data_IF_830894856515
#
_entry.id   IF_830894856515
#
_cell.length_a   1.000
_cell.length_b   1.000
_cell.length_c   1.000
_cell.angle_alpha   90.00
_cell.angle_beta   90.00
_cell.angle_gamma   90.00
#
_symmetry.space_group_name_H-M   'P 1'
#
loop_
_entity.id
_entity.type
_entity.pdbx_description
1 polymer ?
#
# COMPACT_ATOMS: atom_id res chain seq x y z
N UNK A 1 0.60 1.51 -33.31
CA UNK A 1 0.61 1.38 -31.57
C UNK A 1 0.21 1.49 -30.82
N UNK A 2 0.09 0.50 -30.41
CA UNK A 2 -0.86 -0.30 -29.45
C UNK A 2 -0.13 -0.35 -27.81
N UNK A 3 -0.62 1.02 -26.76
CA UNK A 3 -0.05 0.91 -25.14
C UNK A 3 -1.35 -0.14 -24.70
N UNK A 4 -0.67 -0.81 -23.84
CA UNK A 4 -1.73 -1.59 -22.67
C UNK A 4 -2.13 -1.01 -22.10
N UNK A 5 -2.97 -1.42 -21.16
CA UNK A 5 -4.00 -0.25 -20.07
C UNK A 5 -3.45 -0.51 -19.03
N UNK A 6 -2.42 -1.86 -18.92
CA UNK A 6 -1.54 -1.77 -17.06
C UNK A 6 0.24 -0.97 -17.32
N UNK A 7 0.70 -0.81 -16.63
CA UNK A 7 2.14 -0.08 -16.30
C UNK A 7 2.61 -1.79 -16.07
N UNK A 8 4.29 -1.89 -16.36
CA UNK A 8 4.73 -2.66 -16.37
C UNK A 8 6.22 -2.18 -14.49
N UNK A 9 6.43 -3.38 -14.59
CA UNK A 9 7.23 -3.31 -12.98
C UNK A 9 8.58 -3.32 -13.66
N UNK A 10 9.79 -2.20 -13.43
CA UNK A 10 10.87 -2.37 -14.09
C UNK A 10 12.08 -1.53 -12.86
N UNK A 11 12.15 -2.64 -11.73
CA UNK A 11 12.98 -1.64 -10.53
C UNK A 11 14.50 -0.66 -11.13
N UNK A 12 14.82 -1.02 -12.01
CA UNK A 12 16.04 -0.33 -12.78
C UNK A 12 16.02 0.76 -13.36
N UNK A 13 14.40 1.62 -14.07
CA UNK A 13 13.76 2.43 -14.53
C UNK A 13 15.16 3.38 -14.77
N UNK A 14 15.42 3.39 -16.05
CA UNK A 14 16.59 4.55 -16.61
C UNK A 14 16.51 5.24 -17.93
N UNK A 15 16.84 5.64 -18.57
CA UNK A 15 17.12 6.15 -19.79
C UNK A 15 18.25 5.30 -20.70
N UNK A 16 17.78 4.94 -21.99
CA UNK A 16 18.25 3.94 -22.91
C UNK A 16 17.61 2.94 -22.66
N UNK A 17 18.48 1.62 -23.02
CA UNK A 17 17.75 0.23 -23.00
C UNK A 17 17.32 -0.28 -21.85
N UNK A 18 16.83 -0.86 -21.49
CA UNK A 18 16.23 -1.49 -20.12
C UNK A 18 15.74 -3.08 -20.42
N UNK A 19 16.15 -4.39 -19.85
CA UNK A 19 15.21 -5.58 -19.99
C UNK A 19 14.93 -5.39 -18.76
N UNK A 20 13.31 -6.06 -19.39
CA UNK A 20 12.25 -6.42 -18.31
C UNK A 20 12.82 -7.74 -17.92
N UNK A 21 12.06 -8.36 -16.58
CA UNK A 21 12.16 -9.71 -15.72
C UNK A 21 11.59 -10.37 -16.63
N UNK A 22 11.61 -11.46 -16.34
CA UNK A 22 10.87 -13.13 -17.32
C UNK A 22 9.34 -12.63 -17.23
N UNK A 23 8.99 -12.31 -16.00
CA UNK A 23 7.47 -12.24 -15.54
C UNK A 23 6.81 -11.05 -16.32
N UNK A 24 7.37 -9.83 -16.57
CA UNK A 24 6.84 -8.55 -16.83
C UNK A 24 6.94 -9.01 -18.41
N UNK A 25 8.54 -9.55 -19.35
CA UNK A 25 8.35 -9.96 -20.40
C UNK A 25 7.63 -10.74 -20.81
N UNK A 26 7.22 -12.03 -20.17
CA UNK A 26 5.95 -12.67 -20.74
C UNK A 26 4.56 -12.39 -20.65
N UNK A 27 4.32 -11.55 -19.60
CA UNK A 27 2.70 -10.31 -19.98
C UNK A 27 3.00 -9.51 -21.00
N UNK A 28 4.10 -8.84 -20.82
CA UNK A 28 3.92 -7.92 -22.00
C UNK A 28 3.45 -8.63 -24.02
N UNK A 29 4.18 -9.43 -23.77
CA UNK A 29 4.69 -10.36 -25.03
C UNK A 29 3.28 -11.64 -25.49
N UNK A 30 3.18 -12.24 -24.12
CA UNK A 30 2.21 -13.35 -24.78
C UNK A 30 0.84 -12.67 -23.50
N UNK A 31 0.76 -12.09 -22.85
CA UNK A 31 -0.62 -12.02 -22.32
C UNK A 31 -0.94 -10.14 -23.00
N UNK A 32 -0.19 -9.25 -22.96
CA UNK A 32 -0.69 -8.34 -24.22
C UNK A 32 -0.49 -8.04 -25.41
N UNK A 33 0.08 -9.06 -25.90
CA UNK A 33 0.53 -9.31 -27.31
C UNK A 33 0.94 -8.42 -27.78
N UNK A 34 2.13 -7.36 -26.76
CA UNK A 34 2.64 -6.56 -27.47
C UNK A 34 3.33 -6.97 -28.04
N UNK A 35 3.76 -5.72 -29.27
CA UNK A 35 4.80 -6.31 -30.34
C UNK A 35 6.24 -5.15 -30.53
N UNK A 36 7.62 -5.53 -31.17
CA UNK A 36 8.39 -4.61 -31.56
C UNK A 36 7.44 -3.08 -32.42
N UNK A 37 7.63 -2.14 -31.53
CA UNK A 37 7.45 -0.88 -31.89
C UNK A 37 6.30 -0.26 -31.25
N UNK A 38 5.76 -1.41 -30.65
CA UNK A 38 4.65 -0.52 -29.29
C UNK A 38 5.31 -0.19 -28.12
N UNK A 39 4.55 0.78 -27.43
CA UNK A 39 4.95 1.52 -26.35
C UNK A 39 3.97 0.63 -24.87
N UNK A 40 5.01 1.04 -23.57
CA UNK A 40 4.89 0.02 -22.39
C UNK A 40 4.84 1.81 -21.78
N UNK A 41 3.71 1.47 -20.64
CA UNK A 41 4.16 2.79 -19.86
C UNK A 41 4.89 1.71 -18.38
N UNK A 42 5.91 2.19 -18.14
CA UNK A 42 6.83 1.62 -16.75
C UNK A 42 6.78 2.34 -16.02
N UNK A 43 6.71 1.82 -14.93
CA UNK A 43 7.31 2.16 -13.08
C UNK A 43 8.25 1.52 -12.08
N UNK A 44 8.72 1.72 -11.21
CA UNK A 44 9.98 1.15 -10.75
C UNK A 44 9.30 1.23 -9.09
N UNK A 45 7.82 1.51 -8.93
CA UNK A 45 7.39 1.70 -7.39
C UNK A 45 8.45 2.83 -6.21
N UNK A 46 8.89 3.46 -6.57
CA UNK A 46 10.09 4.53 -5.91
C UNK A 46 9.56 6.06 -6.65
N UNK A 47 8.18 6.05 -7.50
CA UNK A 47 7.90 7.30 -7.53
C UNK A 47 8.33 8.00 -9.54
N UNK A 48 9.25 6.84 -10.15
CA UNK A 48 9.47 7.17 -11.15
C UNK A 48 8.71 6.68 -12.36
N UNK A 49 8.39 7.03 -13.70
CA UNK A 49 7.68 6.66 -14.56
C UNK A 49 8.66 6.81 -15.80
N UNK A 50 8.21 6.16 -17.11
CA UNK A 50 9.02 6.16 -17.97
C UNK A 50 7.56 5.16 -19.52
N UNK A 51 7.50 6.38 -20.83
CA UNK A 51 7.02 5.36 -21.55
C UNK A 51 8.33 4.66 -22.14
N UNK A 52 8.35 3.72 -22.87
CA UNK A 52 9.10 3.19 -23.65
C UNK A 52 8.69 2.31 -24.99
N UNK A 53 9.48 2.00 -25.75
CA UNK A 53 9.21 1.42 -26.81
C UNK A 53 9.85 0.07 -26.93
N UNK A 54 8.94 -1.09 -27.41
CA UNK A 54 9.51 -2.75 -27.48
C UNK A 54 10.55 -2.10 -28.70
N UNK A 55 12.10 -2.81 -28.32
CA UNK A 55 13.37 -3.13 -29.29
C UNK A 55 13.41 -4.24 -29.99
N UNK A 56 12.87 -4.88 -28.59
CA UNK A 56 13.09 -6.99 -28.57
C UNK A 56 11.38 -7.75 -28.52
N UNK A 57 10.87 -8.11 -28.64
CA UNK A 57 9.22 -8.46 -28.10
C UNK A 57 9.89 -10.18 -27.74
N UNK A 58 10.88 -10.20 -27.01
CA UNK A 58 10.66 -11.47 -26.39
C UNK A 58 10.28 -11.98 -25.12
N UNK A 59 9.19 -13.03 -25.02
CA UNK A 59 9.04 -13.71 -23.34
C UNK A 59 9.52 -13.48 -22.90
N UNK A 60 10.81 -14.02 -22.73
CA UNK A 60 11.71 -14.07 -21.78
C UNK A 60 12.68 -12.87 -21.55
N UNK A 61 13.00 -12.11 -22.03
CA UNK A 61 13.88 -11.13 -22.19
C UNK A 61 13.29 -9.39 -22.93
N UNK A 62 12.38 -9.53 -22.83
CA UNK A 62 11.42 -7.87 -23.60
C UNK A 62 12.56 -7.06 -23.32
N UNK A 63 12.73 -6.13 -24.29
CA UNK A 63 13.78 -4.98 -24.42
C UNK A 63 13.07 -4.06 -24.76
N UNK A 64 12.91 -2.79 -23.63
CA UNK A 64 12.20 -1.44 -23.84
C UNK A 64 13.26 -0.39 -24.47
N UNK A 65 13.27 0.42 -25.19
CA UNK A 65 14.38 1.55 -25.67
C UNK A 65 13.44 2.39 -24.89
N UNK A 66 13.95 3.66 -23.59
CA UNK A 66 13.52 4.58 -22.96
C UNK A 66 14.44 5.87 -23.33
N UNK A 67 13.06 6.73 -23.41
CA UNK A 67 13.93 8.25 -24.06
C UNK A 67 14.16 8.71 -22.76
N UNK A 68 13.48 9.04 -22.06
CA UNK A 68 13.43 9.85 -20.51
C UNK A 68 12.29 9.19 -19.54
N UNK A 69 13.17 9.32 -18.37
CA UNK A 69 12.74 8.66 -16.97
C UNK A 69 12.08 10.27 -16.53
N UNK A 70 10.51 10.18 -16.05
CA UNK A 70 9.60 10.88 -15.25
C UNK A 70 9.93 10.97 -13.75
N UNK A 71 10.31 11.82 -13.33
CA UNK A 71 10.15 11.70 -11.92
C UNK A 71 8.91 13.30 -11.41
N UNK A 72 8.05 12.73 -11.48
CA UNK A 72 6.71 14.15 -11.15
C UNK A 72 7.26 13.88 -9.80
N UNK A 73 6.67 15.18 -8.93
CA UNK A 73 7.35 15.36 -7.44
C UNK A 73 6.38 14.79 -6.76
N UNK A 74 5.94 13.23 -6.71
CA UNK A 74 5.47 12.89 -5.75
C UNK A 74 5.55 12.57 -4.29
N UNK A 75 4.90 13.15 -3.55
CA UNK A 75 4.83 12.86 -2.20
C UNK A 75 4.66 11.73 -2.12
N UNK A 76 5.54 10.94 -1.26
CA UNK A 76 5.41 9.68 -0.19
C UNK A 76 4.12 9.87 0.36
N UNK A 77 2.89 8.79 0.32
CA UNK A 77 1.77 8.83 1.10
C UNK A 77 2.06 9.24 2.26
N UNK A 78 1.49 9.72 2.94
CA UNK A 78 1.70 9.98 4.48
C UNK A 78 0.13 8.70 5.36
N UNK A 79 -0.43 8.42 4.89
CA UNK A 79 -1.24 7.63 5.46
C UNK A 79 -0.58 6.12 5.29
N UNK A 80 -0.89 5.40 6.83
CA UNK A 80 -0.45 4.40 6.69
C UNK A 80 -1.23 3.12 7.26
N UNK A 81 -1.47 2.03 7.02
CA UNK A 81 -2.70 0.89 7.64
C UNK A 81 -2.24 -0.18 8.42
N UNK A 82 -2.17 -0.03 9.74
CA UNK A 82 -1.76 -1.41 10.12
C UNK A 82 -2.96 -2.09 11.02
N UNK A 83 -2.94 -3.14 9.87
CA UNK A 83 -3.40 -4.07 10.19
C UNK A 83 -3.51 -5.52 11.32
N UNK A 84 -4.29 -5.83 12.51
CA UNK A 84 -4.33 -7.46 13.07
C UNK A 84 -3.98 -8.87 11.83
N UNK A 85 -3.37 -9.67 12.43
CA UNK A 85 -3.50 -10.62 11.77
C UNK A 85 -4.81 -11.88 11.66
N UNK A 86 -5.70 -11.73 10.88
CA UNK A 86 -6.68 -12.32 10.46
C UNK A 86 -6.06 -13.72 9.32
N UNK A 87 -7.71 -14.61 9.78
CA UNK A 87 -7.73 -15.32 9.42
C UNK A 87 -8.06 -15.60 7.71
N UNK A 88 -7.09 -17.06 7.19
CA UNK A 88 -7.06 -17.37 5.90
C UNK A 88 -6.31 -16.00 5.05
N UNK A 89 -7.09 -15.93 4.02
CA UNK A 89 -6.50 -15.02 2.61
C UNK A 89 -7.12 -13.68 2.80
N UNK A 90 -7.40 -13.69 3.95
CA UNK A 90 -8.02 -12.34 4.45
C UNK A 90 -7.61 -11.04 4.35
N UNK A 91 -6.29 -11.03 4.66
CA UNK A 91 -4.82 -10.56 5.06
C UNK A 91 -4.54 -9.84 3.20
N UNK A 92 -3.99 -10.93 2.32
CA UNK A 92 -3.95 -10.80 0.75
C UNK A 92 -5.36 -9.78 0.07
N UNK A 93 -6.03 -10.31 0.85
CA UNK A 93 -8.00 -9.53 0.04
C UNK A 93 -7.71 -7.75 0.53
N UNK A 94 -7.60 -8.17 1.50
CA UNK A 94 -7.06 -6.05 2.27
C UNK A 94 -5.57 -5.76 1.41
N UNK A 95 -4.89 -6.21 1.45
CA UNK A 95 -3.40 -5.89 0.92
C UNK A 95 -4.31 -5.96 -0.78
N UNK A 96 -4.51 -6.56 -1.37
CA UNK A 96 -5.55 -6.08 -3.20
C UNK A 96 -6.17 -4.69 -2.99
N UNK A 97 -6.82 -4.46 -1.83
CA UNK A 97 -7.73 -3.48 -2.27
C UNK A 97 -7.25 -2.43 -1.74
N UNK A 98 -6.94 -2.53 -0.40
CA UNK A 98 -5.85 -1.15 0.24
C UNK A 98 -4.79 -0.48 -0.48
N UNK A 99 -4.07 -1.65 -1.17
CA UNK A 99 -3.03 -1.14 -2.05
C UNK A 99 -3.06 -0.43 -3.49
N UNK A 100 -4.10 -0.54 -3.89
CA UNK A 100 -4.83 0.43 -5.06
C UNK A 100 -4.63 1.83 -4.89
N UNK A 101 -5.25 2.32 -3.26
CA UNK A 101 -5.26 3.34 -2.34
C UNK A 101 -4.10 4.32 -2.31
N UNK A 102 -4.14 5.46 -1.87
CA UNK A 102 -2.56 6.05 -1.65
C UNK A 102 -1.89 6.14 -0.09
N UNK A 103 -1.60 4.86 0.01
CA UNK A 103 -1.31 4.45 0.96
C UNK A 103 0.04 4.38 1.18
N UNK A 104 1.12 4.37 2.07
CA UNK A 104 2.68 3.78 2.10
C UNK A 104 2.83 3.10 2.75
N UNK A 105 2.19 2.47 3.21
CA UNK A 105 2.22 0.81 4.33
C UNK A 105 1.41 -0.06 4.49
N UNK A 106 1.58 -1.03 4.75
CA UNK A 106 0.44 -1.76 5.45
C UNK A 106 1.34 -2.57 5.99
N UNK A 107 1.03 -2.56 7.70
CA UNK A 107 1.88 -3.59 8.74
C UNK A 107 0.73 -4.85 9.39
N UNK A 108 1.35 -5.83 9.28
CA UNK A 108 0.30 -7.06 9.99
C UNK A 108 0.74 -7.01 11.73
N UNK A 109 -0.02 -7.08 12.20
CA UNK A 109 0.16 -6.95 13.78
C UNK A 109 -0.16 -8.08 14.53
N UNK A 110 0.53 -8.87 15.43
CA UNK A 110 -0.12 -9.47 16.48
C UNK A 110 -0.62 -8.85 17.34
N UNK A 111 -1.86 -9.03 17.65
CA UNK A 111 -2.73 -8.60 18.80
C UNK A 111 -3.32 -9.49 19.87
N UNK A 112 -3.52 -9.02 21.09
CA UNK A 112 -4.15 -9.92 21.97
C UNK A 112 -5.75 -11.16 21.05
N UNK A 113 -5.95 -10.89 20.18
CA UNK A 113 -7.34 -11.42 19.90
C UNK A 113 -7.03 -12.15 18.13
N UNK A 114 -5.95 -11.34 17.86
CA UNK A 114 -5.88 -11.77 16.34
C UNK A 114 -5.78 -13.51 16.23
N UNK A 115 -5.75 -13.87 15.24
CA UNK A 115 -5.90 -15.54 14.50
C UNK A 115 -4.82 -15.57 13.56
N UNK A 116 -3.87 -16.25 13.90
CA UNK A 116 -3.06 -16.63 12.86
C UNK A 116 -3.54 -17.45 12.32
N UNK A 117 -3.36 -17.74 10.78
CA UNK A 117 -3.48 -19.39 9.81
C UNK A 117 -2.72 -20.22 10.42
N UNK A 118 -3.17 -21.20 10.84
CA UNK A 118 -2.60 -22.47 11.38
C UNK A 118 -1.93 -22.95 10.12
N UNK A 119 -0.40 -23.28 10.57
CA UNK A 119 0.26 -23.85 9.76
C UNK A 119 1.00 -22.58 8.85
N UNK A 120 1.00 -21.49 9.01
CA UNK A 120 1.21 -20.15 8.39
C UNK A 120 2.49 -20.25 8.34
N UNK A 121 3.42 -20.09 7.24
CA UNK A 121 4.45 -19.79 6.78
C UNK A 121 4.39 -18.65 6.64
N UNK A 122 4.59 -17.95 7.42
CA UNK A 122 4.33 -16.34 8.01
C UNK A 122 5.12 -15.41 6.47
N UNK A 123 6.83 -15.92 6.11
CA UNK A 123 7.44 -15.91 5.13
C UNK A 123 6.28 -15.93 4.08
N UNK A 124 6.26 -16.80 3.57
CA UNK A 124 4.65 -17.00 2.36
C UNK A 124 3.84 -15.80 2.08
N UNK A 125 3.39 -15.62 3.55
CA UNK A 125 2.22 -15.09 3.63
C UNK A 125 2.63 -13.47 3.33
N UNK A 126 3.44 -12.81 3.65
CA UNK A 126 4.05 -11.58 3.52
C UNK A 126 4.46 -11.49 1.92
N UNK A 127 5.34 -12.48 1.46
CA UNK A 127 5.70 -12.17 0.07
C UNK A 127 4.17 -12.68 -1.05
N UNK A 128 3.41 -13.51 -0.03
CA UNK A 128 1.92 -12.98 -1.40
C UNK A 128 1.51 -11.67 -1.25
N UNK A 129 1.45 -11.05 -0.26
CA UNK A 129 0.99 -9.22 -0.40
C UNK A 129 1.88 -8.71 -0.71
N UNK A 130 3.04 -9.25 -0.88
CA UNK A 130 4.23 -8.50 -1.83
C UNK A 130 4.04 -8.42 -3.04
N UNK A 131 3.46 -9.42 -3.73
CA UNK A 131 3.40 -9.53 -4.99
C UNK A 131 1.69 -9.07 -5.33
N UNK A 132 0.79 -9.44 -4.50
CA UNK A 132 -0.78 -8.53 -4.63
C UNK A 132 -0.36 -6.88 -4.29
N UNK A 133 0.60 -6.34 -3.75
CA UNK A 133 1.33 -5.04 -3.80
C UNK A 133 1.01 -4.85 -5.22
N UNK A 134 2.72 -5.29 -5.48
CA UNK A 134 2.71 -4.74 -7.00
C UNK A 134 2.23 -5.07 -8.11
N UNK A 135 1.27 -5.72 -7.90
CA UNK A 135 -0.16 -6.13 -8.98
C UNK A 135 -1.05 -4.98 -8.62
N UNK A 136 -1.23 -4.28 -7.93
CA UNK A 136 -2.10 -3.25 -7.37
C UNK A 136 -1.65 -1.93 -7.74
N UNK A 137 -0.37 -1.67 -7.60
CA UNK A 137 0.57 -1.23 -8.11
C UNK A 137 0.47 -0.69 -9.75
N UNK A 138 1.13 -1.76 -10.29
CA UNK A 138 0.78 -1.59 -12.11
C UNK A 138 -1.10 -1.58 -12.58
N UNK A 139 -1.96 -1.98 -11.89
CA UNK A 139 -3.31 -2.11 -12.28
C UNK A 139 -3.70 -0.23 -11.68
N UNK A 140 -3.71 0.14 -10.61
CA UNK A 140 -3.79 1.60 -10.16
C UNK A 140 -2.84 2.72 -10.72
N UNK A 141 -2.03 2.51 -10.89
CA UNK A 141 -1.42 3.61 -12.18
C UNK A 141 -0.27 4.45 -10.94
N UNK A 142 -0.50 3.75 -9.65
CA UNK A 142 -0.22 4.57 -8.62
C UNK A 142 1.67 4.79 -8.73
N UNK A 143 2.13 5.92 -7.82
CA UNK A 143 4.01 6.27 -8.44
C UNK A 143 4.34 5.64 -7.29
N UNK A 144 3.81 5.12 -6.15
CA UNK A 144 4.85 4.23 -5.10
C UNK A 144 4.09 3.02 -4.91
N UNK A 145 5.18 2.10 -4.60
CA UNK A 145 4.45 0.64 -4.22
C UNK A 145 3.62 0.89 -2.47
N UNK A 146 2.89 0.33 -2.35
CA UNK A 146 2.89 0.10 -0.72
C UNK A 146 3.49 -1.00 -0.45
N UNK A 147 4.46 -0.85 0.99
CA UNK A 147 5.45 -1.24 1.50
C UNK A 147 4.42 -2.37 2.40
N UNK A 148 4.92 -3.87 2.68
CA UNK A 148 4.45 -4.68 3.28
C UNK A 148 5.40 -4.73 4.34
N UNK A 149 4.64 -4.78 5.39
CA UNK A 149 5.86 -4.70 6.62
C UNK A 149 5.20 -6.07 7.63
N UNK A 150 6.02 -6.09 8.60
CA UNK A 150 5.69 -7.46 9.67
C UNK A 150 5.37 -9.00 9.21
N UNK A 151 4.68 -9.86 9.90
CA UNK A 151 4.06 -9.52 11.29
C UNK A 151 4.97 -9.29 12.45
N UNK A 152 4.71 -8.21 13.60
CA UNK A 152 4.86 -7.68 14.49
C UNK A 152 4.34 -7.82 15.89
N UNK A 153 4.18 -7.80 16.89
CA UNK A 153 3.67 -7.87 18.34
C UNK A 153 3.23 -6.31 18.18
N UNK A 154 2.06 -5.99 18.40
CA UNK A 154 1.35 -4.93 18.62
C UNK A 154 2.14 -3.71 19.63
N UNK A 155 2.33 -4.52 20.90
CA UNK A 155 2.79 -3.16 21.93
C UNK A 155 4.31 -2.91 21.76
N UNK A 156 5.44 -4.20 21.19
CA UNK A 156 6.71 -3.51 20.20
C UNK A 156 6.29 -2.47 19.61
N UNK A 157 5.35 -2.99 18.56
CA UNK A 157 5.70 -2.15 16.97
C UNK A 157 4.86 -0.20 17.62
N UNK A 158 3.64 -0.52 18.90
CA UNK A 158 3.55 0.74 19.19
C UNK A 158 4.62 1.62 20.07
N UNK A 159 5.43 1.02 20.58
CA UNK A 159 6.29 1.34 21.27
C UNK A 159 7.81 1.82 20.56
N UNK A 160 7.83 1.50 19.59
CA UNK A 160 8.87 2.19 18.42
C UNK A 160 8.25 3.09 17.33
N UNK A 161 6.56 3.15 17.24
CA UNK A 161 5.68 4.25 16.16
C UNK A 161 6.20 5.61 16.59
N UNK A 162 6.35 6.29 15.84
CA UNK A 162 6.07 7.63 15.54
C UNK A 162 5.17 8.64 14.68
N UNK A 163 3.98 9.29 14.94
CA UNK A 163 3.49 9.36 14.29
C UNK A 163 1.56 9.42 14.60
N UNK A 164 0.40 9.98 13.98
CA UNK A 164 -0.19 9.87 14.45
C UNK A 164 -1.39 8.37 13.98
N UNK A 165 -1.95 8.49 15.30
CA UNK A 165 -2.61 7.05 15.12
C UNK A 165 -4.07 7.21 14.89
N UNK A 166 -5.37 6.05 14.36
CA UNK A 166 -6.25 6.38 14.28
C UNK A 166 -6.52 4.94 14.62
N UNK A 167 -7.22 5.05 15.54
CA UNK A 167 -7.90 3.64 16.04
C UNK A 167 -9.34 3.97 15.58
N UNK A 168 -9.72 2.51 14.89
CA UNK A 168 -11.09 1.99 14.26
C UNK A 168 -11.54 1.13 15.50
N UNK A 169 -12.34 2.48 16.39
CA UNK A 169 -13.27 2.05 17.38
C UNK A 169 -14.77 2.73 17.41
N UNK A 170 -15.58 1.34 17.65
CA UNK A 170 -17.28 1.88 18.22
C UNK A 170 -17.26 3.21 18.65
N UNK A 171 -16.28 3.62 19.69
CA UNK A 171 -16.93 4.59 20.57
C UNK A 171 -16.23 6.22 19.91
N UNK A 172 -15.60 5.89 18.23
CA UNK A 172 -15.14 6.95 17.71
C UNK A 172 -16.26 7.83 17.21
N UNK A 173 -15.23 8.99 16.86
CA UNK A 173 -16.11 9.93 16.00
C UNK A 173 -16.74 9.16 14.75
N UNK A 174 -17.68 9.98 14.41
CA UNK A 174 -18.05 9.52 12.94
C UNK A 174 -17.24 10.12 12.10
N UNK A 175 -16.53 11.21 11.96
CA UNK A 175 -16.35 11.38 11.17
C UNK A 175 -14.95 11.45 11.42
N UNK A 176 -13.78 11.40 9.82
CA UNK A 176 -12.39 11.89 9.92
C UNK A 176 -12.06 12.83 10.94
N UNK A 177 -11.20 12.81 11.59
CA UNK A 177 -10.63 14.36 12.34
C UNK A 177 -9.84 15.07 11.28
N UNK A 178 -10.93 16.26 11.07
CA UNK A 178 -10.06 17.67 10.40
C UNK A 178 -8.91 17.62 10.21
N UNK A 179 -8.05 17.26 11.71
CA UNK A 179 -6.77 17.89 11.18
C UNK A 179 -5.56 16.92 10.80
N UNK A 180 -6.48 15.31 11.10
CA UNK A 180 -6.14 14.52 10.06
C UNK A 180 -5.91 14.79 8.31
N UNK A 181 -7.24 14.92 7.85
CA UNK A 181 -7.51 15.50 6.61
C UNK A 181 -7.21 16.38 5.72
N UNK A 182 -7.15 17.45 6.80
CA UNK A 182 -6.56 18.38 6.28
C UNK A 182 -5.04 18.30 5.63
N UNK A 183 -4.27 17.25 6.96
CA UNK A 183 -2.49 17.16 6.43
C UNK A 183 -2.78 15.88 5.47
N UNK A 184 -3.59 15.17 5.25
CA UNK A 184 -3.48 14.32 3.99
C UNK A 184 -3.69 15.01 2.79
N UNK A 185 -4.94 16.26 2.43
CA UNK A 185 -4.85 17.12 1.53
C UNK A 185 -3.72 18.27 1.38
N UNK A 186 -2.84 18.58 2.34
CA UNK A 186 -1.98 19.54 1.96
C UNK A 186 -1.40 19.17 0.93
N UNK A 187 -0.64 17.87 1.60
CA UNK A 187 0.43 16.78 0.60
C UNK A 187 0.44 17.08 -0.84
N UNK A 188 -0.74 17.32 -1.26
CA UNK A 188 -1.48 17.27 -2.94
C UNK A 188 -1.56 18.35 -3.28
N UNK A 189 -1.28 19.80 -2.56
CA UNK A 189 -1.28 21.22 -2.78
C UNK A 189 0.06 21.95 -3.18
N UNK A 190 0.90 21.46 -2.65
CA UNK A 190 2.37 22.18 -2.60
C UNK A 190 3.58 21.76 -2.78
N UNK A 191 3.79 20.34 -3.30
CA UNK A 191 4.75 19.69 -3.78
C UNK A 191 5.53 19.62 -3.34
N UNK A 192 5.45 19.50 -1.97
CA UNK A 192 7.25 19.81 -0.73
C UNK A 192 7.02 19.06 0.01
N UNK A 193 6.99 17.83 0.50
CA UNK A 193 7.18 16.99 1.66
C UNK A 193 8.16 17.73 2.29
N UNK A 194 7.70 18.56 3.28
CA UNK A 194 8.63 18.96 4.64
C UNK A 194 9.29 17.84 5.13
N UNK A 195 10.45 17.02 5.08
CA UNK A 195 10.79 16.09 6.09
C UNK A 195 10.76 16.32 7.53
N UNK A 196 9.65 16.83 7.26
CA UNK A 196 8.68 16.94 9.15
C UNK A 196 7.41 16.62 9.23
N UNK A 197 6.73 15.99 7.75
CA UNK A 197 5.34 15.38 7.46
C UNK A 197 4.86 14.01 8.47
N UNK A 198 4.80 13.97 9.75
CA UNK A 198 4.22 13.24 10.30
C UNK A 198 3.42 11.94 9.66
N UNK A 199 3.80 10.97 9.99
CA UNK A 199 3.05 9.76 8.99
C UNK A 199 1.66 9.63 10.11
N UNK A 200 0.46 9.03 9.19
CA UNK A 200 -0.70 8.78 10.33
C UNK A 200 -0.92 7.11 9.77
N UNK A 201 -1.13 6.49 10.97
CA UNK A 201 -1.70 4.93 10.64
C UNK A 201 -2.76 4.92 11.19
N UNK A 202 -3.43 4.26 10.55
CA UNK A 202 -4.99 3.68 10.47
C UNK A 202 -4.82 2.55 11.29
N UNK A 203 -5.38 1.86 12.20
CA UNK A 203 -5.51 1.16 13.07
C UNK A 203 -6.64 0.28 13.33
N UNK A 204 -6.35 -1.30 12.79
CA UNK A 204 -7.79 -2.03 12.70
C UNK A 204 -7.48 -3.06 12.75
N UNK A 205 -8.73 -3.54 13.83
CA UNK A 205 -8.12 -4.88 15.20
C UNK A 205 -8.93 -6.15 13.79
N UNK A 206 -8.90 -7.37 15.03
CA UNK A 206 -9.37 -8.36 14.04
C UNK A 206 -10.72 -8.55 14.65
N UNK A 207 -11.42 -9.50 14.05
CA UNK A 207 -13.22 -9.97 14.61
C UNK A 207 -13.29 -9.62 15.74
N UNK A 208 -12.67 -10.19 16.60
CA UNK A 208 -12.84 -9.74 18.37
C UNK A 208 -12.41 -8.51 18.71
N UNK A 209 -11.85 -7.51 18.03
CA UNK A 209 -11.33 -5.96 17.94
C UNK A 209 -9.74 -5.92 19.11
N UNK A 210 -9.44 -4.87 19.32
CA UNK A 210 -8.64 -4.73 20.38
C UNK A 210 -9.29 -5.09 21.61
N UNK A 211 -7.71 -5.72 22.62
CA UNK A 211 -8.32 -5.56 23.91
C UNK A 211 -8.03 -4.53 24.59
N UNK A 212 -8.77 -4.78 25.78
CA UNK A 212 -8.80 -2.91 26.38
C UNK A 212 -7.54 -2.55 26.68
N UNK A 213 -6.54 -3.75 27.23
CA UNK A 213 -5.32 -2.83 27.55
C UNK A 213 -4.51 -2.49 26.12
N UNK A 214 -4.63 -3.01 24.98
CA UNK A 214 -4.66 -2.38 23.10
C UNK A 214 -5.09 -0.90 23.24
N UNK A 215 -6.45 -1.20 23.76
CA UNK A 215 -6.91 0.32 23.37
C UNK A 215 -6.64 1.62 24.41
N UNK A 216 -6.13 1.05 25.59
CA UNK A 216 -5.93 2.20 26.46
C UNK A 216 -4.66 2.16 26.05
N UNK A 217 -3.32 1.00 25.79
CA UNK A 217 -2.12 1.94 25.78
C UNK A 217 -2.17 2.70 23.81
N UNK A 218 -2.99 2.82 23.27
CA UNK A 218 -3.40 3.24 22.10
C UNK A 218 -3.59 4.82 22.09
N UNK A 219 -4.59 4.93 23.36
CA UNK A 219 -5.36 5.65 24.15
C UNK A 219 -4.04 6.42 24.43
N UNK A 220 -3.29 6.67 25.42
CA UNK A 220 -2.31 6.85 26.06
C UNK A 220 -0.74 7.12 25.05
N UNK A 221 -1.22 6.70 23.84
CA UNK A 221 0.54 6.76 23.17
C UNK A 221 1.11 8.03 23.26
N UNK A 222 1.76 8.37 23.36
CA UNK A 222 2.56 9.47 23.66
C UNK A 222 3.38 10.09 22.40
N UNK A 223 3.58 9.27 21.41
CA UNK A 223 4.45 9.22 19.87
C UNK A 223 4.05 10.12 18.57
N UNK A 224 2.65 10.55 19.26
CA UNK A 224 1.83 11.21 17.94
C UNK A 224 0.53 11.80 18.86
N UNK A 225 -0.18 12.33 18.00
CA UNK A 225 -1.82 12.34 18.30
C UNK A 225 -2.80 10.97 18.30
N UNK A 226 -3.31 10.32 18.68
CA UNK A 226 -3.81 9.59 19.07
C UNK A 226 -5.72 9.51 19.09
N UNK A 227 -5.94 9.21 17.45
CA UNK A 227 -8.08 9.74 17.38
C UNK A 227 -8.88 8.10 17.09
N UNK A 228 -9.79 8.60 17.42
CA UNK A 228 -10.95 7.70 17.39
C UNK A 228 -12.23 7.57 16.34
N UNK A 229 -12.11 6.28 15.30
CA UNK A 229 -12.94 6.84 13.83
C UNK A 229 -13.94 5.40 14.39
N UNK A 230 -15.47 6.33 14.38
CA UNK A 230 -15.95 5.09 13.93
C UNK A 230 -17.00 4.67 12.76
N UNK A 231 -16.96 3.64 12.08
CA UNK A 231 -16.90 3.40 10.92
C UNK A 231 -18.44 3.30 10.35
N UNK A 232 -19.27 3.47 11.84
CA UNK A 232 -21.11 3.50 11.39
C UNK A 232 -21.55 2.40 12.20
N UNK A 233 -22.81 2.35 12.06
CA UNK A 233 -23.57 1.89 13.28
C UNK A 233 -24.06 0.30 12.76
N UNK A 234 -23.07 -0.12 11.77
CA UNK A 234 -22.95 -1.42 11.67
C UNK A 234 -22.13 -2.43 12.32
N UNK A 235 -21.43 -3.38 12.13
CA UNK A 235 -20.48 -4.11 12.33
C UNK A 235 -20.12 -4.82 11.23
N UNK A 236 -18.32 -4.43 11.40
CA UNK A 236 -18.58 -5.07 9.89
C UNK A 236 -16.77 -5.88 10.54
N UNK A 237 -16.71 -6.66 9.13
CA UNK A 237 -15.63 -7.49 9.14
C UNK A 237 -14.03 -6.50 9.09
N UNK A 238 -13.24 -7.09 10.08
CA UNK A 238 -11.76 -6.27 9.54
C UNK A 238 -11.69 -5.77 8.61
N UNK A 239 -11.49 -6.92 7.19
CA UNK A 239 -11.56 -6.87 5.98
C UNK A 239 -12.03 -5.42 5.24
N UNK A 240 -13.71 -5.55 5.53
CA UNK A 240 -14.36 -4.27 5.36
C UNK A 240 -14.06 -2.99 6.06
N UNK A 241 -13.80 -3.14 7.55
CA UNK A 241 -13.33 -1.97 8.30
C UNK A 241 -12.28 -1.26 7.39
N UNK A 242 -11.39 -2.00 7.27
CA UNK A 242 -10.02 -1.25 6.53
C UNK A 242 -9.94 -0.61 5.13
N UNK A 243 -11.41 -1.31 4.21
CA UNK A 243 -11.53 -0.27 3.13
C UNK A 243 -12.05 1.16 3.40
N UNK A 244 -13.79 0.55 4.39
CA UNK A 244 -14.30 1.60 4.60
C UNK A 244 -13.36 3.00 5.19
N UNK A 245 -12.32 2.35 6.52
CA UNK A 245 -11.89 3.44 6.75
C UNK A 245 -10.90 4.27 5.96
N UNK A 246 -10.45 3.45 4.86
CA UNK A 246 -9.37 4.07 3.63
C UNK A 246 -10.37 5.46 2.94
N UNK A 247 -11.17 4.52 2.66
CA UNK A 247 -12.31 5.45 2.11
C UNK A 247 -13.06 6.69 2.80
N UNK A 248 -12.94 6.64 3.65
CA UNK A 248 -13.12 7.64 5.23
C UNK A 248 -12.25 9.17 5.20
N UNK A 249 -11.05 8.30 4.99
CA UNK A 249 -9.48 9.18 4.93
C UNK A 249 -9.27 9.84 3.91
N UNK A 250 -9.56 9.29 2.80
CA UNK A 250 -9.46 9.73 1.12
C UNK A 250 -10.06 10.18 0.40
#
# INVERSE_FOLDING_TARGET
MKTPDSRFYCPNIQSGRVTLDENESAHAVKVCRAALGDVLELCDGQGHFAEGTIVTADPKACQVEISKVETPKPQRPLLNLAIACLKDDALEEVVFHAAQTEIGSITFLRTDYSQEPKNSDLHKLVRRSELKSLVSLKQSKKPWLTEICGPVEFKEWLKGYHGDLILCDVDGEKTAPKEVTDKLTRTDSNGANDEASTPITLLIGPEGGFSPDEIRMTREFTGGKSYALNLGNTRLRARTAAIVALGKLL
#
